data_IF_931121345835
#
_entry.id   IF_931121345835
#
_cell.length_a   1.000
_cell.length_b   1.000
_cell.length_c   1.000
_cell.angle_alpha   90.00
_cell.angle_beta   90.00
_cell.angle_gamma   90.00
#
_symmetry.space_group_name_H-M   'P 1'
#
loop_
_entity.id
_entity.type
_entity.pdbx_description
1 polymer ?
#
# COMPACT_ATOMS: atom_id res chain seq x y z
N UNK A 1 19.32 -6.09 -31.40
CA UNK A 1 19.52 -3.99 -30.88
C UNK A 1 20.15 -4.35 -29.72
N UNK A 2 20.62 -3.14 -29.58
CA UNK A 2 21.60 -3.01 -28.41
C UNK A 2 20.66 -2.97 -27.31
N UNK A 3 20.49 -3.39 -26.34
CA UNK A 3 20.36 -3.16 -25.10
C UNK A 3 20.33 -1.89 -24.01
N UNK A 4 19.75 -1.09 -24.40
CA UNK A 4 20.12 0.00 -23.31
C UNK A 4 19.50 -0.44 -22.53
N UNK A 5 21.05 -0.49 -21.13
CA UNK A 5 21.15 -0.65 -20.11
C UNK A 5 20.74 0.18 -19.14
N UNK A 6 20.47 -0.61 -17.57
CA UNK A 6 19.67 0.19 -16.55
C UNK A 6 20.96 1.77 -16.81
N UNK A 7 20.28 3.08 -17.01
CA UNK A 7 20.40 4.22 -17.25
C UNK A 7 20.33 5.00 -16.44
N UNK A 8 20.68 5.50 -15.47
CA UNK A 8 20.84 6.70 -14.40
C UNK A 8 20.73 8.43 -14.97
N UNK A 9 19.85 8.81 -15.35
CA UNK A 9 20.23 10.42 -15.26
C UNK A 9 19.63 11.41 -14.27
N UNK A 10 20.69 11.81 -13.41
CA UNK A 10 20.47 13.06 -12.41
C UNK A 10 20.81 14.35 -13.30
N UNK A 11 19.48 15.20 -13.36
CA UNK A 11 19.55 16.65 -13.59
C UNK A 11 19.34 17.08 -12.16
N UNK A 12 19.54 18.53 -12.09
CA UNK A 12 19.04 19.35 -11.29
C UNK A 12 17.91 18.97 -10.88
N UNK A 13 16.50 19.03 -11.58
CA UNK A 13 15.62 19.21 -10.84
C UNK A 13 14.72 17.85 -11.20
N UNK A 14 15.10 16.84 -11.81
CA UNK A 14 14.55 15.57 -11.55
C UNK A 14 15.88 14.71 -12.21
N UNK A 15 15.23 13.55 -11.55
CA UNK A 15 16.48 12.06 -11.72
C UNK A 15 15.18 11.00 -12.25
N UNK A 16 16.15 10.48 -13.22
CA UNK A 16 14.93 9.79 -14.23
C UNK A 16 16.28 7.96 -14.42
N UNK A 17 15.23 7.06 -14.04
CA UNK A 17 15.59 5.86 -14.69
C UNK A 17 15.09 5.36 -15.63
N UNK A 18 15.66 5.21 -16.78
CA UNK A 18 15.32 3.69 -18.04
C UNK A 18 15.63 2.52 -17.31
N UNK A 19 15.24 1.64 -17.66
CA UNK A 19 15.89 0.35 -16.91
C UNK A 19 15.66 -0.82 -18.08
N UNK A 20 15.33 -0.14 -19.74
CA UNK A 20 15.24 -1.02 -20.47
C UNK A 20 13.79 -1.19 -21.53
N UNK A 21 12.68 -1.31 -20.21
CA UNK A 21 11.33 -1.73 -20.48
C UNK A 21 10.58 -0.69 -19.95
N UNK A 22 11.11 0.56 -18.82
CA UNK A 22 10.43 1.56 -18.25
C UNK A 22 11.07 2.49 -18.71
N UNK A 23 11.01 4.32 -18.76
CA UNK A 23 11.30 5.35 -17.85
C UNK A 23 10.55 5.48 -16.61
N UNK A 24 11.03 6.28 -15.92
CA UNK A 24 10.53 6.86 -14.49
C UNK A 24 10.95 7.95 -14.08
N UNK A 25 10.27 9.00 -14.05
CA UNK A 25 11.06 10.28 -13.81
C UNK A 25 10.77 10.83 -12.33
N UNK A 26 11.39 11.07 -11.15
CA UNK A 26 11.31 12.05 -10.26
C UNK A 26 11.87 13.41 -10.06
N UNK A 27 11.34 13.94 -9.10
CA UNK A 27 11.50 15.42 -8.86
C UNK A 27 12.73 15.18 -7.93
N UNK A 28 13.79 15.86 -8.20
CA UNK A 28 15.05 16.36 -7.62
C UNK A 28 15.29 17.38 -6.73
N UNK A 29 15.74 17.06 -5.01
CA UNK A 29 15.41 15.96 -4.60
C UNK A 29 13.89 15.74 -3.99
N UNK A 30 12.87 15.74 -4.45
CA UNK A 30 11.90 15.67 -3.60
C UNK A 30 11.25 14.70 -3.52
N UNK A 31 11.45 13.60 -5.13
CA UNK A 31 11.36 12.44 -5.06
C UNK A 31 10.00 12.31 -4.94
N UNK A 32 9.44 12.86 -5.90
CA UNK A 32 7.85 12.95 -6.10
C UNK A 32 7.67 12.12 -7.68
N UNK A 33 7.28 11.47 -8.22
CA UNK A 33 7.32 10.74 -9.13
C UNK A 33 6.35 11.70 -10.62
N UNK A 34 6.43 11.68 -11.39
CA UNK A 34 6.10 12.96 -12.17
C UNK A 34 6.28 12.38 -13.69
N UNK A 35 6.94 11.37 -13.63
CA UNK A 35 6.55 10.38 -15.39
C UNK A 35 6.88 8.91 -14.71
N UNK A 36 6.07 8.19 -15.71
CA UNK A 36 5.98 6.87 -16.15
C UNK A 36 5.77 6.60 -17.76
N UNK A 37 6.89 6.29 -18.37
CA UNK A 37 6.95 6.09 -19.80
C UNK A 37 6.49 4.50 -19.77
N UNK A 38 5.59 4.00 -20.50
CA UNK A 38 5.74 2.55 -20.58
C UNK A 38 4.53 2.31 -22.04
N UNK A 39 5.44 1.72 -22.81
CA UNK A 39 4.35 0.57 -23.96
C UNK A 39 3.39 2.06 -24.51
N UNK A 40 4.08 3.09 -25.15
CA UNK A 40 3.24 3.78 -26.18
C UNK A 40 2.46 4.73 -25.33
N UNK A 41 2.52 4.86 -23.90
CA UNK A 41 2.11 5.95 -23.21
C UNK A 41 2.99 6.62 -22.80
N UNK A 42 2.98 7.60 -23.38
CA UNK A 42 4.18 8.73 -22.70
C UNK A 42 4.12 9.37 -21.09
N UNK A 43 3.21 9.18 -20.50
CA UNK A 43 2.88 9.16 -19.21
C UNK A 43 1.43 8.49 -18.67
N UNK A 44 1.87 7.58 -17.73
CA UNK A 44 0.86 6.91 -17.55
C UNK A 44 0.22 7.51 -16.03
N UNK A 45 0.85 8.80 -15.88
CA UNK A 45 0.09 9.46 -14.51
C UNK A 45 -0.29 11.16 -14.71
N UNK A 46 -1.11 11.62 -14.19
CA UNK A 46 -2.09 12.46 -14.56
C UNK A 46 -1.40 13.61 -13.64
N UNK A 47 -0.72 14.82 -14.53
CA UNK A 47 -0.01 15.77 -14.33
C UNK A 47 -0.69 17.22 -14.70
N UNK A 48 -1.85 16.96 -14.94
CA UNK A 48 -3.02 18.80 -15.26
C UNK A 48 -3.76 19.01 -13.94
N UNK A 49 -3.68 17.85 -13.00
CA UNK A 49 -4.26 18.67 -11.59
C UNK A 49 -3.51 19.18 -10.69
N UNK A 50 -3.43 20.11 -10.42
CA UNK A 50 -2.93 21.30 -9.67
C UNK A 50 -2.59 20.60 -8.41
N UNK A 51 -3.53 20.04 -7.70
CA UNK A 51 -3.21 19.82 -6.42
C UNK A 51 -2.93 18.32 -6.19
N UNK A 52 -3.30 17.11 -6.96
CA UNK A 52 -2.59 16.30 -6.66
C UNK A 52 -2.57 15.89 -8.29
N UNK A 53 -1.06 15.11 -8.52
CA UNK A 53 -0.37 14.37 -9.45
C UNK A 53 1.04 13.89 -9.18
N UNK A 54 0.96 12.93 -10.38
CA UNK A 54 1.37 12.40 -10.04
C UNK A 54 2.04 10.85 -9.11
N UNK A 55 2.78 10.66 -8.89
CA UNK A 55 3.19 9.84 -7.69
C UNK A 55 3.68 10.24 -6.73
N UNK A 56 3.12 9.98 -5.17
CA UNK A 56 3.39 10.34 -4.19
C UNK A 56 3.81 9.56 -3.05
N UNK A 57 4.48 9.57 -1.95
CA UNK A 57 3.95 9.20 -0.68
C UNK A 57 3.32 10.74 0.02
N UNK A 58 2.23 9.79 0.72
CA UNK A 58 1.68 11.00 1.77
C UNK A 58 1.10 11.10 2.89
N UNK A 59 1.03 11.55 4.21
CA UNK A 59 0.72 11.55 5.17
C UNK A 59 -0.05 12.53 5.53
N UNK A 60 -0.83 11.48 6.89
CA UNK A 60 -1.86 12.80 7.23
C UNK A 60 -1.17 12.56 8.70
N UNK A 61 -1.24 13.65 9.83
CA UNK A 61 -0.84 13.74 11.30
C UNK A 61 -1.45 14.58 11.66
N UNK A 62 -1.61 14.65 13.08
CA UNK A 62 -2.27 15.65 13.92
C UNK A 62 -1.60 15.95 15.11
N UNK A 63 -1.40 17.20 15.79
CA UNK A 63 -1.04 17.65 17.10
C UNK A 63 -1.75 16.70 18.08
N UNK A 64 -1.21 15.87 19.50
CA UNK A 64 -1.74 15.37 20.01
C UNK A 64 -2.82 15.40 20.98
N UNK A 65 -2.96 16.85 20.68
CA UNK A 65 -4.89 17.49 21.23
C UNK A 65 -6.02 17.45 20.40
N UNK A 66 -5.39 16.70 19.31
CA UNK A 66 -6.56 16.43 18.12
C UNK A 66 -7.59 15.09 18.39
N UNK A 67 -8.64 15.17 18.40
CA UNK A 67 -9.65 14.52 18.60
C UNK A 67 -10.24 13.37 17.40
N UNK A 68 -9.97 14.42 15.89
CA UNK A 68 -9.95 13.88 14.86
C UNK A 68 -8.84 12.59 14.32
N UNK A 69 -9.86 12.34 13.24
CA UNK A 69 -9.17 11.04 12.52
C UNK A 69 -8.42 11.64 11.07
N UNK A 70 -8.54 12.99 10.96
CA UNK A 70 -7.81 13.76 9.86
C UNK A 70 -7.34 14.78 10.52
N UNK A 71 -6.17 15.25 10.04
CA UNK A 71 -4.97 16.23 10.25
C UNK A 71 -4.43 16.81 8.92
N UNK A 72 -3.68 17.22 9.32
CA UNK A 72 -2.71 17.93 8.24
C UNK A 72 -2.34 17.06 6.96
N UNK A 73 -2.04 17.23 5.91
CA UNK A 73 -2.16 16.63 4.73
C UNK A 73 -0.48 17.22 4.04
N UNK A 74 0.34 16.06 4.11
CA UNK A 74 1.72 15.98 3.74
C UNK A 74 2.21 15.45 1.98
N UNK A 75 1.81 15.76 1.60
CA UNK A 75 3.31 15.14 0.48
C UNK A 75 4.13 15.09 0.59
N UNK A 76 4.73 14.13 1.12
CA UNK A 76 5.92 13.80 1.78
C UNK A 76 6.95 14.56 0.52
N UNK A 77 8.36 15.29 0.56
CA UNK A 77 9.23 15.91 -0.18
C UNK A 77 10.77 15.38 0.14
N UNK A 78 11.31 14.94 -0.48
CA UNK A 78 12.81 15.14 0.38
C UNK A 78 13.28 16.22 0.16
N UNK A 79 13.93 16.37 0.77
CA UNK A 79 15.42 17.49 1.29
C UNK A 79 16.48 17.06 0.47
N UNK A 80 16.83 15.63 0.22
CA UNK A 80 18.08 15.29 -0.27
C UNK A 80 18.11 14.22 -0.90
N UNK A 81 18.66 13.90 -2.02
CA UNK A 81 18.58 12.83 -2.62
C UNK A 81 20.42 11.94 -2.55
N UNK A 82 19.91 10.25 -2.17
CA UNK A 82 21.15 9.69 -2.47
C UNK A 82 21.46 8.31 -3.57
N UNK A 83 22.31 8.06 -4.08
CA UNK A 83 22.40 7.02 -5.01
C UNK A 83 22.55 6.01 -4.12
N UNK A 84 21.93 5.14 -3.61
CA UNK A 84 22.39 3.84 -2.58
C UNK A 84 22.85 2.68 -3.60
N UNK A 85 22.50 2.19 -4.31
CA UNK A 85 23.23 1.19 -5.13
C UNK A 85 23.26 1.49 -6.46
N UNK A 86 23.62 1.39 -7.71
CA UNK A 86 23.88 1.51 -8.53
C UNK A 86 24.83 0.39 -9.16
N UNK A 87 24.73 -0.74 -10.08
CA UNK A 87 25.02 -1.70 -11.14
C UNK A 87 24.07 -1.91 -12.33
N UNK A 88 24.66 -2.66 -12.54
CA UNK A 88 24.08 -3.15 -14.35
C UNK A 88 22.93 -3.93 -13.96
N UNK A 89 22.64 -4.33 -13.17
CA UNK A 89 20.86 -5.11 -12.26
C UNK A 89 20.56 -3.86 -11.64
N UNK A 90 20.29 -3.14 -10.87
CA UNK A 90 20.24 -2.66 -10.17
C UNK A 90 20.32 -1.39 -10.08
N UNK A 91 19.22 -0.04 -9.68
CA UNK A 91 19.59 1.35 -9.17
C UNK A 91 18.55 1.21 -8.00
N UNK A 92 18.90 1.88 -6.41
CA UNK A 92 18.20 2.51 -5.33
C UNK A 92 18.38 3.56 -5.06
N UNK A 93 17.30 4.55 -5.40
CA UNK A 93 17.41 5.75 -4.78
C UNK A 93 16.94 5.48 -3.67
N UNK A 94 17.16 7.05 -2.98
CA UNK A 94 16.97 7.66 -1.66
C UNK A 94 16.67 8.96 -1.35
N UNK A 95 15.47 9.26 -1.00
CA UNK A 95 15.27 10.47 -1.05
C UNK A 95 15.00 11.10 0.88
N UNK A 96 15.41 11.62 1.60
CA UNK A 96 15.19 11.96 2.88
C UNK A 96 14.56 13.23 3.15
N UNK A 97 14.00 12.83 3.89
CA UNK A 97 13.63 14.11 4.62
C UNK A 97 13.72 14.62 6.25
N UNK A 98 14.71 15.41 6.56
CA UNK A 98 14.60 15.16 8.48
C UNK A 98 13.94 16.19 9.11
N UNK A 99 13.52 16.08 10.12
CA UNK A 99 12.59 17.11 10.60
C UNK A 99 13.82 17.73 11.63
N UNK A 100 13.38 18.93 12.18
CA UNK A 100 13.79 20.06 12.93
C UNK A 100 13.40 21.18 13.62
N UNK A 101 13.60 21.84 14.80
CA UNK A 101 12.74 22.64 15.15
C UNK A 101 12.06 23.58 14.30
N UNK A 102 12.81 23.92 13.14
CA UNK A 102 12.53 25.13 12.70
C UNK A 102 11.47 24.44 11.74
N UNK A 103 10.86 23.68 11.63
CA UNK A 103 9.70 23.29 10.44
C UNK A 103 8.88 22.65 11.17
N UNK A 104 8.67 22.82 13.01
CA UNK A 104 7.29 22.44 13.87
C UNK A 104 6.16 23.27 13.63
N UNK A 105 5.54 22.16 13.56
CA UNK A 105 3.99 22.38 13.17
C UNK A 105 3.29 22.57 11.25
N UNK A 106 4.84 22.30 10.53
CA UNK A 106 4.54 22.26 9.54
C UNK A 106 4.64 21.04 8.97
N UNK A 107 5.72 20.47 9.55
CA UNK A 107 6.28 18.99 8.86
C UNK A 107 5.79 17.90 10.07
N UNK A 108 5.45 16.70 10.01
CA UNK A 108 5.38 15.70 10.73
C UNK A 108 6.67 15.36 11.84
N UNK A 109 7.02 15.45 13.23
CA UNK A 109 8.25 14.76 13.55
C UNK A 109 8.65 13.80 13.14
N UNK A 110 9.16 13.15 11.96
CA UNK A 110 9.68 12.17 11.69
C UNK A 110 11.29 12.52 10.65
N UNK A 111 11.87 11.72 10.93
CA UNK A 111 12.93 11.33 9.91
C UNK A 111 12.44 10.37 9.11
N UNK A 112 12.59 10.64 7.58
CA UNK A 112 11.74 9.74 6.46
C UNK A 112 12.47 9.59 5.47
N UNK A 113 12.90 8.23 5.00
CA UNK A 113 13.89 7.79 4.20
C UNK A 113 13.02 7.18 3.55
N UNK A 114 12.52 7.79 2.00
CA UNK A 114 11.88 7.21 0.81
C UNK A 114 12.92 6.49 0.01
N UNK A 115 12.65 4.95 -0.14
CA UNK A 115 13.38 4.42 -1.16
C UNK A 115 12.50 3.52 -2.46
N UNK A 116 13.22 4.10 -3.28
CA UNK A 116 12.83 3.25 -4.67
C UNK A 116 13.73 2.65 -5.26
N UNK A 117 13.62 1.30 -5.83
CA UNK A 117 14.38 0.71 -6.26
C UNK A 117 13.71 0.08 -8.31
N UNK A 118 14.73 0.33 -8.61
CA UNK A 118 14.73 -0.16 -10.36
C UNK A 118 15.56 -1.50 -10.37
N UNK A 119 15.09 -2.55 -11.60
CA UNK A 119 15.98 -3.64 -11.82
C UNK A 119 15.84 -3.27 -13.43
N UNK A 120 16.72 -3.85 -13.82
CA UNK A 120 16.78 -4.17 -15.07
C UNK A 120 16.10 -4.97 -15.74
N UNK A 121 15.56 -4.57 -16.48
CA UNK A 121 14.31 -5.04 -17.30
C UNK A 121 13.10 -5.44 -17.01
N UNK A 122 12.93 -5.22 -15.79
CA UNK A 122 11.62 -5.53 -15.20
C UNK A 122 10.59 -4.28 -15.46
N UNK A 123 9.46 -4.93 -15.35
CA UNK A 123 8.03 -3.55 -15.85
C UNK A 123 7.85 -3.34 -15.02
N UNK A 124 8.15 -2.14 -14.23
CA UNK A 124 7.90 -2.06 -12.86
C UNK A 124 9.28 -1.38 -11.75
N UNK A 125 8.62 -0.95 -10.88
CA UNK A 125 9.56 -0.40 -9.52
C UNK A 125 9.40 -0.85 -8.18
N UNK A 126 10.29 -1.00 -7.47
CA UNK A 126 9.33 -1.13 -5.75
C UNK A 126 9.88 0.34 -4.97
N UNK A 127 9.04 0.35 -4.18
CA UNK A 127 9.13 1.49 -3.16
C UNK A 127 8.99 1.09 -1.84
N UNK A 128 9.63 1.64 -1.07
CA UNK A 128 9.52 1.50 0.57
C UNK A 128 9.86 2.67 1.22
N UNK A 129 9.53 2.85 2.49
CA UNK A 129 10.24 3.87 3.48
C UNK A 129 10.45 3.81 5.04
N UNK A 130 11.86 4.12 5.71
CA UNK A 130 12.07 3.73 6.94
C UNK A 130 11.59 5.19 7.39
N UNK A 131 10.47 5.61 8.30
CA UNK A 131 10.12 6.30 9.56
C UNK A 131 10.39 6.30 10.54
N UNK A 132 11.56 6.85 11.16
CA UNK A 132 11.55 7.27 12.65
C UNK A 132 11.44 9.09 13.50
N UNK A 133 10.47 8.04 14.83
CA UNK A 133 10.25 9.06 15.74
C UNK A 133 11.95 9.03 17.12
N UNK A 134 12.07 10.01 17.23
CA UNK A 134 13.61 9.98 18.17
C UNK A 134 12.99 10.80 19.43
N UNK A 135 13.89 10.83 20.87
CA UNK A 135 13.63 10.93 21.63
C UNK A 135 13.63 12.70 22.12
N UNK A 136 13.95 13.16 21.00
CA UNK A 136 14.08 14.70 20.95
C UNK A 136 12.88 15.46 19.83
N UNK A 137 12.33 14.33 19.33
CA UNK A 137 10.85 14.96 18.61
C UNK A 137 9.85 15.44 19.60
N UNK A 138 8.68 16.37 19.11
CA UNK A 138 7.49 16.07 20.11
C UNK A 138 6.55 15.15 19.35
N UNK A 139 5.64 15.31 20.77
CA UNK A 139 4.74 14.11 20.16
C UNK A 139 3.91 14.77 19.45
N UNK A 140 3.02 13.64 18.91
CA UNK A 140 2.40 13.79 17.52
C UNK A 140 1.22 12.52 17.36
N UNK A 141 0.21 12.65 16.30
CA UNK A 141 -0.06 11.46 15.84
C UNK A 141 -0.11 11.47 14.33
N UNK A 142 0.23 10.06 13.82
CA UNK A 142 0.37 9.60 12.57
C UNK A 142 -1.25 9.06 12.13
N UNK A 143 -2.00 9.83 11.20
CA UNK A 143 -3.43 9.19 11.14
C UNK A 143 -3.16 8.31 9.80
N UNK A 144 -2.36 8.41 8.78
CA UNK A 144 -2.52 7.97 7.84
C UNK A 144 -0.97 7.85 7.19
N UNK A 145 -0.60 7.07 6.42
CA UNK A 145 0.38 7.17 5.25
C UNK A 145 0.76 5.68 3.91
N UNK A 146 0.89 6.13 2.79
CA UNK A 146 0.48 5.99 2.10
C UNK A 146 1.23 5.87 0.74
N UNK A 147 1.30 5.29 -0.35
CA UNK A 147 2.01 6.06 -1.51
C UNK A 147 0.54 5.99 -2.39
N UNK A 148 -0.01 7.17 -3.14
CA UNK A 148 -0.63 7.67 -3.85
C UNK A 148 -0.65 7.96 -5.63
N UNK A 149 -0.95 7.05 -6.75
CA UNK A 149 -0.93 7.28 -7.79
C UNK A 149 -2.30 8.14 -8.17
N UNK A 150 -1.91 9.19 -9.20
CA UNK A 150 -3.01 9.78 -9.94
C UNK A 150 -2.58 9.34 -11.49
N UNK A 151 -3.59 8.70 -12.09
CA UNK A 151 -3.04 8.10 -13.38
C UNK A 151 -3.86 8.92 -14.30
N UNK A 152 -3.65 8.72 -15.58
CA UNK A 152 -4.04 9.88 -16.70
C UNK A 152 -4.93 8.91 -17.37
N UNK A 153 -6.30 10.18 -16.35
CA UNK A 153 -7.43 9.69 -16.89
C UNK A 153 -7.90 9.79 -18.05
N UNK A 154 -7.19 10.48 -19.04
CA UNK A 154 -7.57 9.83 -20.55
C UNK A 154 -7.43 8.77 -20.95
N UNK A 155 -6.36 7.84 -20.27
CA UNK A 155 -6.10 5.94 -20.25
C UNK A 155 -6.70 5.74 -19.88
N UNK A 156 -6.77 5.32 -18.44
CA UNK A 156 -7.09 4.47 -17.48
C UNK A 156 -8.99 4.68 -17.10
N UNK A 157 -9.64 3.46 -17.60
CA UNK A 157 -11.12 3.92 -17.26
C UNK A 157 -11.94 2.54 -16.73
N UNK A 158 -11.05 1.44 -16.39
CA UNK A 158 -11.59 0.19 -15.79
C UNK A 158 -10.57 -0.11 -14.95
N UNK A 159 -11.38 -0.06 -14.16
CA UNK A 159 -10.86 -0.67 -12.55
C UNK A 159 -11.46 -2.42 -12.28
N UNK A 160 -9.81 -2.74 -11.07
CA UNK A 160 -9.63 -4.07 -11.12
C UNK A 160 -9.59 -4.29 -9.56
N UNK A 161 -9.71 -4.56 -9.04
CA UNK A 161 -9.72 -4.83 -7.25
C UNK A 161 -9.85 -6.12 -6.77
N UNK A 162 -10.32 -7.68 -7.54
CA UNK A 162 -10.98 -8.43 -6.90
C UNK A 162 -11.77 -8.75 -8.20
N UNK A 163 -11.53 -10.18 -8.83
CA UNK A 163 -11.85 -11.09 -9.85
C UNK A 163 -13.81 -10.77 -10.06
N UNK A 164 -14.29 -10.61 -8.66
CA UNK A 164 -15.82 -10.66 -8.97
C UNK A 164 -15.92 -8.52 -9.22
N UNK A 165 -14.94 -7.75 -8.38
CA UNK A 165 -15.23 -6.47 -8.44
C UNK A 165 -13.98 -5.86 -9.82
N UNK A 166 -14.66 -5.62 -10.57
CA UNK A 166 -14.08 -5.20 -11.40
C UNK A 166 -14.86 -4.02 -12.92
N UNK A 167 -14.65 -2.59 -13.24
CA UNK A 167 -15.62 -2.39 -13.99
C UNK A 167 -15.04 -1.61 -14.38
N UNK A 168 -15.73 -0.70 -15.83
CA UNK A 168 -15.84 0.81 -16.06
C UNK A 168 -16.27 1.67 -15.08
N UNK A 169 -15.67 3.04 -14.75
CA UNK A 169 -15.49 3.63 -13.85
C UNK A 169 -16.05 5.13 -14.10
N UNK A 170 -17.05 5.72 -13.41
CA UNK A 170 -17.05 6.96 -13.55
C UNK A 170 -16.06 8.02 -14.02
N UNK A 171 -16.03 9.36 -14.50
CA UNK A 171 -15.29 9.93 -14.58
C UNK A 171 -15.48 11.20 -13.04
N UNK A 172 -14.23 11.84 -13.30
CA UNK A 172 -14.12 12.54 -12.03
C UNK A 172 -15.30 13.47 -11.89
N UNK A 173 -15.77 13.88 -13.44
CA UNK A 173 -16.49 14.96 -13.96
C UNK A 173 -17.69 14.71 -13.78
N UNK A 174 -18.22 13.44 -13.38
CA UNK A 174 -19.23 12.95 -13.12
C UNK A 174 -19.53 13.28 -11.85
N UNK A 175 -18.68 13.24 -10.48
CA UNK A 175 -19.20 13.51 -9.49
C UNK A 175 -19.13 15.55 -9.08
N UNK A 176 -19.10 15.69 -10.29
CA UNK A 176 -19.13 17.68 -9.98
C UNK A 176 -20.80 18.05 -9.91
N UNK A 177 -20.97 19.04 -9.02
CA UNK A 177 -22.34 19.62 -9.52
C UNK A 177 -22.53 19.41 -11.04
N UNK A 178 -23.75 19.55 -11.14
CA UNK A 178 -24.85 19.64 -12.51
C UNK A 178 -25.00 17.96 -13.30
N UNK A 179 -24.02 16.93 -12.85
CA UNK A 179 -23.68 15.57 -12.85
C UNK A 179 -23.99 15.07 -11.86
N UNK A 180 -23.31 15.12 -11.08
CA UNK A 180 -23.58 14.47 -9.38
C UNK A 180 -23.65 15.38 -8.60
N UNK A 181 -24.62 14.46 -7.45
CA UNK A 181 -25.56 14.94 -6.13
C UNK A 181 -24.61 14.74 -5.14
N UNK A 182 -23.90 14.76 -4.01
CA UNK A 182 -23.28 14.46 -2.93
C UNK A 182 -24.75 14.13 -1.97
N UNK A 183 -24.42 12.43 -1.61
CA UNK A 183 -25.32 12.57 -0.07
C UNK A 183 -24.92 12.74 0.21
N UNK A 184 -25.54 11.78 2.12
CA UNK A 184 -25.45 12.23 3.11
C UNK A 184 -23.83 12.17 3.49
N UNK A 185 -23.30 11.51 2.96
CA UNK A 185 -21.65 11.33 3.18
C UNK A 185 -21.34 11.76 1.98
N UNK A 186 -20.24 12.85 1.86
CA UNK A 186 -19.68 13.38 0.79
C UNK A 186 -18.83 12.67 -0.18
N UNK A 187 -18.25 11.69 0.47
CA UNK A 187 -17.57 10.47 -0.02
C UNK A 187 -18.99 9.67 -1.33
N UNK A 188 -19.82 9.67 -1.00
CA UNK A 188 -20.73 9.04 -1.93
C UNK A 188 -21.61 10.26 -2.21
N UNK A 189 -21.85 9.83 -4.16
CA UNK A 189 -22.26 10.73 -5.38
C UNK A 189 -22.96 10.45 -5.87
N UNK A 190 -24.46 10.03 -5.76
CA UNK A 190 -25.43 10.24 -6.93
C UNK A 190 -25.18 10.23 -8.18
N UNK A 191 -24.81 9.77 -9.29
CA UNK A 191 -24.78 10.16 -10.52
C UNK A 191 -25.72 10.62 -11.30
N UNK A 192 -26.54 11.91 -11.41
CA UNK A 192 -27.61 12.20 -12.32
C UNK A 192 -27.48 12.37 -13.61
N UNK A 193 -26.42 12.54 -14.19
CA UNK A 193 -26.41 13.09 -15.83
C UNK A 193 -24.78 12.57 -15.83
N UNK A 194 -24.60 11.55 -15.62
CA UNK A 194 -22.95 11.59 -16.24
C UNK A 194 -22.97 11.85 -17.93
N UNK A 195 -21.20 11.39 -18.22
CA UNK A 195 -20.70 11.38 -19.71
C UNK A 195 -21.57 9.79 -20.31
N UNK A 196 -21.08 9.16 -19.56
CA UNK A 196 -21.82 7.56 -19.78
C UNK A 196 -22.88 7.31 -19.21
N UNK A 197 -23.88 7.28 -19.93
CA UNK A 197 -25.47 7.17 -19.66
C UNK A 197 -26.01 5.46 -18.84
N UNK A 198 -24.38 4.89 -18.85
CA UNK A 198 -24.96 3.58 -17.92
C UNK A 198 -25.07 3.81 -16.46
N UNK A 199 -23.66 5.28 -16.03
CA UNK A 199 -23.76 4.81 -14.72
C UNK A 199 -24.97 5.80 -13.99
N UNK A 200 -26.22 6.62 -15.02
CA UNK A 200 -27.11 7.10 -14.63
C UNK A 200 -28.00 6.14 -13.18
N UNK A 201 -27.73 6.80 -11.95
CA UNK A 201 -28.56 6.30 -11.02
C UNK A 201 -27.74 5.44 -10.16
N UNK A 202 -26.98 5.46 -10.46
CA UNK A 202 -25.61 4.68 -9.86
C UNK A 202 -25.02 5.85 -8.14
N UNK A 203 -24.48 5.59 -7.42
CA UNK A 203 -23.88 6.06 -6.40
C UNK A 203 -22.58 5.53 -6.23
N UNK A 204 -21.60 6.35 -6.58
CA UNK A 204 -19.80 6.13 -6.44
C UNK A 204 -19.85 6.53 -5.30
N UNK A 205 -18.97 5.39 -4.55
CA UNK A 205 -18.20 5.93 -3.11
C UNK A 205 -17.04 5.19 -3.02
N UNK A 206 -15.33 5.95 -2.56
CA UNK A 206 -14.64 5.42 -2.56
C UNK A 206 -14.09 3.77 -1.78
N UNK A 207 -15.22 3.89 -1.17
CA UNK A 207 -15.20 2.98 0.26
C UNK A 207 -15.92 1.80 -0.47
N UNK A 208 -16.86 1.66 -1.12
CA UNK A 208 -17.39 0.51 -1.92
C UNK A 208 -15.89 -0.20 -2.34
N UNK A 209 -15.12 0.17 -2.87
CA UNK A 209 -13.46 -0.59 -3.53
C UNK A 209 -12.42 -0.94 -2.17
N UNK A 210 -12.87 -0.84 -1.01
CA UNK A 210 -11.77 -1.44 0.03
C UNK A 210 -11.87 -2.83 0.02
N UNK A 211 -11.00 -3.42 0.64
CA UNK A 211 -10.85 -4.92 0.88
C UNK A 211 -10.21 -4.97 2.01
N UNK A 212 -10.37 -6.37 2.97
CA UNK A 212 -9.53 -6.54 3.96
C UNK A 212 -8.19 -6.45 3.40
N UNK A 213 -7.31 -6.39 4.80
CA UNK A 213 -5.27 -6.52 4.31
C UNK A 213 -5.34 -7.96 4.03
N UNK A 214 -6.18 -9.02 4.54
CA UNK A 214 -5.37 -10.33 4.17
C UNK A 214 -5.68 -10.69 2.84
N UNK A 215 -6.54 -9.98 2.20
CA UNK A 215 -7.07 -10.17 0.52
C UNK A 215 -6.06 -8.81 -0.30
N UNK A 216 -6.20 -8.32 0.28
CA UNK A 216 -5.39 -6.71 -0.39
C UNK A 216 -4.07 -7.00 -1.12
N UNK A 217 -3.48 -7.75 -2.35
CA UNK A 217 -2.64 -8.42 -2.16
C UNK A 217 -2.25 -7.67 -4.01
N UNK A 218 -3.08 -7.28 -4.59
CA UNK A 218 -2.59 -6.89 -6.12
C UNK A 218 -4.16 -6.24 -6.43
N UNK A 219 -4.02 -5.07 -7.16
CA UNK A 219 -5.23 -4.42 -7.76
C UNK A 219 -4.62 -2.79 -8.68
N UNK A 220 -5.67 -2.32 -9.30
CA UNK A 220 -5.18 -1.80 -10.67
C UNK A 220 -5.77 -1.34 -11.67
N UNK A 221 -5.41 -0.57 -12.59
CA UNK A 221 -6.12 0.18 -13.45
C UNK A 221 -5.91 -0.59 -15.12
N UNK A 222 -6.85 -0.89 -15.81
CA UNK A 222 -6.45 -1.02 -17.43
C UNK A 222 -6.36 0.25 -18.12
N UNK A 223 -6.31 0.36 -19.16
CA UNK A 223 -5.97 1.35 -20.74
C UNK A 223 -6.43 0.60 -21.48
N UNK A 224 -7.11 0.28 -22.44
CA UNK A 224 -7.59 -0.25 -23.50
C UNK A 224 -6.52 0.27 -24.94
N UNK A 225 -6.47 1.35 -24.83
CA UNK A 225 -5.45 2.22 -25.95
C UNK A 225 -4.60 3.27 -25.42
N UNK A 226 -3.69 2.28 -25.69
CA UNK A 226 -2.87 1.03 -25.96
C UNK A 226 -3.77 -0.16 -24.69
N UNK A 227 -3.48 -1.12 -24.91
CA UNK A 227 -3.70 -1.84 -23.79
C UNK A 227 -2.87 -1.86 -22.64
N UNK A 228 -2.60 -1.30 -21.84
CA UNK A 228 -1.51 -1.39 -20.89
C UNK A 228 -2.28 -1.41 -19.17
N UNK A 229 -2.01 -1.69 -18.55
CA UNK A 229 -2.07 -2.32 -16.91
C UNK A 229 -0.95 -1.78 -16.44
N UNK A 230 -1.90 -0.91 -14.67
CA UNK A 230 -0.78 -0.57 -13.35
C UNK A 230 -1.51 -0.92 -12.48
N UNK A 231 -0.56 -2.04 -11.65
CA UNK A 231 -1.11 -2.30 -10.84
C UNK A 231 -0.09 -1.88 -9.21
N UNK A 232 -0.80 -2.29 -8.37
CA UNK A 232 -0.25 -2.24 -6.83
C UNK A 232 -0.18 -3.40 -5.98
N UNK A 233 0.92 -3.72 -6.29
CA UNK A 233 1.02 -5.37 -5.33
C UNK A 233 1.71 -5.37 -3.80
N UNK A 234 1.19 -5.69 -2.99
CA UNK A 234 1.54 -5.77 -1.83
C UNK A 234 1.65 -7.39 -1.37
N UNK A 235 3.23 -7.39 -1.39
CA UNK A 235 3.81 -8.72 -1.36
C UNK A 235 3.54 -9.45 0.18
N UNK A 236 3.33 -8.52 1.26
CA UNK A 236 3.67 -9.09 2.65
C UNK A 236 3.18 -7.76 3.24
N UNK A 237 2.04 -7.99 4.37
CA UNK A 237 1.04 -7.41 5.16
C UNK A 237 1.91 -6.70 6.67
N UNK A 238 3.45 -7.08 6.55
CA UNK A 238 3.94 -7.40 8.00
C UNK A 238 3.88 -5.95 8.69
N UNK A 239 3.65 -4.74 7.82
CA UNK A 239 3.87 -3.38 8.37
C UNK A 239 2.83 -2.40 8.14
N UNK A 240 1.45 -3.31 8.05
CA UNK A 240 -0.05 -3.01 8.09
C UNK A 240 -0.49 -2.93 9.45
N UNK A 241 -1.61 -2.19 9.07
CA UNK A 241 -2.42 -2.11 10.81
C UNK A 241 -3.40 -2.98 11.00
N UNK A 242 -3.92 -2.59 12.12
CA UNK A 242 -5.41 -3.39 12.38
C UNK A 242 -5.53 -4.65 12.33
N UNK A 243 -4.86 -6.06 12.22
CA UNK A 243 -4.98 -6.95 11.62
C UNK A 243 -5.12 -7.66 10.74
N UNK A 244 -5.79 -9.26 10.17
CA UNK A 244 -6.12 -9.21 8.82
C UNK A 244 -7.31 -8.93 8.44
N UNK A 245 -8.06 -8.44 8.95
CA UNK A 245 -9.71 -8.18 9.04
C UNK A 245 -9.91 -6.86 8.42
N UNK A 246 -9.11 -5.99 8.66
CA UNK A 246 -8.67 -4.46 8.95
C UNK A 246 -8.87 -4.13 7.30
N UNK A 247 -9.99 -3.41 6.92
CA UNK A 247 -10.59 -2.49 5.72
C UNK A 247 -9.24 -1.81 5.37
N UNK A 248 -8.86 -1.42 3.89
CA UNK A 248 -8.13 -0.64 3.38
C UNK A 248 -8.65 -0.03 2.12
N UNK A 249 -8.23 1.21 1.71
CA UNK A 249 -8.91 1.63 0.41
C UNK A 249 -7.80 1.06 -0.94
N UNK A 250 -7.78 0.31 -2.08
CA UNK A 250 -7.70 0.26 -2.58
C UNK A 250 -7.24 0.96 -4.49
N UNK A 251 -8.41 1.42 -5.07
CA UNK A 251 -8.61 1.70 -6.52
C UNK A 251 -9.73 2.79 -6.20
N UNK A 252 -10.17 3.75 -6.86
CA UNK A 252 -11.38 4.61 -6.46
C UNK A 252 -11.39 5.80 -8.09
N UNK A 253 -12.76 6.45 -8.02
CA UNK A 253 -12.83 7.25 -9.08
C UNK A 253 -11.90 8.23 -9.01
N UNK A 254 -11.78 9.12 -10.22
CA UNK A 254 -10.11 9.54 -10.59
C UNK A 254 -9.22 8.74 -10.71
N UNK A 255 -8.93 7.67 -12.01
CA UNK A 255 -8.50 6.73 -11.80
C UNK A 255 -6.84 7.02 -10.77
N UNK A 256 -7.49 6.54 -9.23
CA UNK A 256 -6.47 6.74 -8.51
C UNK A 256 -5.80 5.33 -8.23
N UNK A 257 -5.09 4.80 -7.75
CA UNK A 257 -4.17 3.78 -7.01
C UNK A 257 -3.55 3.88 -5.68
N UNK A 258 -3.74 2.90 -4.87
CA UNK A 258 -3.28 3.68 -3.29
C UNK A 258 -2.31 2.22 -3.20
N UNK A 259 -1.29 2.18 -2.44
CA UNK A 259 -0.83 1.66 -1.61
C UNK A 259 -0.85 1.76 0.30
N UNK A 260 -1.47 1.43 0.60
CA UNK A 260 -1.82 2.09 2.42
C UNK A 260 -0.59 1.21 3.37
N UNK A 261 -0.09 1.66 3.85
CA UNK A 261 0.54 1.31 5.19
C UNK A 261 0.04 1.32 6.15
N UNK A 262 -0.04 2.84 6.99
CA UNK A 262 -0.84 3.10 8.32
C UNK A 262 -2.22 3.98 7.66
N UNK A 263 -3.64 3.83 8.31
CA UNK A 263 -4.94 4.52 8.81
C UNK A 263 -6.05 3.92 9.63
N UNK A 264 -6.35 5.55 10.24
CA UNK A 264 -7.27 5.34 11.04
C UNK A 264 -8.95 4.82 10.55
N UNK A 265 -8.98 4.74 8.83
CA UNK A 265 -10.13 4.47 8.21
C UNK A 265 -10.82 2.80 8.86
N UNK A 266 -12.20 2.94 9.30
CA UNK A 266 -12.63 2.03 9.78
C UNK A 266 -12.74 1.62 11.06
N UNK A 267 -11.75 2.07 11.97
CA UNK A 267 -11.26 1.79 13.00
C UNK A 267 -11.38 3.25 14.25
N UNK A 268 -11.18 4.38 13.07
CA UNK A 268 -11.59 6.17 14.18
C UNK A 268 -9.91 6.25 14.70
N UNK A 269 -10.20 6.61 15.80
CA UNK A 269 -9.11 6.87 17.22
C UNK A 269 -8.23 5.86 17.28
N UNK A 270 -8.45 4.78 17.34
CA UNK A 270 -7.91 3.39 18.24
C UNK A 270 -6.72 3.38 16.96
N UNK A 271 -6.95 3.53 15.80
CA UNK A 271 -5.50 3.41 15.10
C UNK A 271 -4.82 4.27 14.66
N UNK A 272 -4.80 5.42 15.42
CA UNK A 272 -4.02 6.53 14.92
C UNK A 272 -3.00 5.98 15.83
N UNK A 273 -1.44 6.02 15.02
CA UNK A 273 -0.27 6.14 15.83
C UNK A 273 -0.06 6.93 17.03
N UNK A 274 0.02 7.06 17.98
CA UNK A 274 0.06 8.31 18.69
C UNK A 274 1.56 7.91 19.33
N UNK A 275 2.74 8.82 19.35
CA UNK A 275 3.86 9.21 19.69
C UNK A 275 3.37 10.47 21.04
N UNK A 276 4.53 9.50 22.03
CA UNK A 276 4.78 10.42 23.44
C UNK A 276 6.08 11.46 23.04
N UNK A 277 5.80 12.42 23.36
CA UNK A 277 7.13 13.22 23.73
C UNK A 277 8.39 12.20 24.70
N UNK A 278 9.60 11.86 23.94
CA UNK A 278 10.83 11.06 24.34
C UNK A 278 10.06 9.62 24.11
N UNK A 279 9.30 8.81 23.36
CA UNK A 279 9.20 8.09 22.37
C UNK A 279 9.81 7.45 21.64
N UNK A 280 10.55 6.27 21.05
CA UNK A 280 11.14 6.20 19.79
C UNK A 280 10.52 5.13 19.23
N UNK A 281 10.84 5.41 18.20
CA UNK A 281 9.77 4.54 17.07
C UNK A 281 10.51 4.42 15.99
N UNK A 282 10.64 3.21 14.96
CA UNK A 282 11.35 3.27 13.57
C UNK A 282 10.58 2.23 12.89
N UNK A 283 10.29 2.28 11.95
CA UNK A 283 9.23 1.37 10.96
C UNK A 283 9.72 1.27 9.83
N UNK A 284 9.99 0.34 8.86
CA UNK A 284 10.15 -0.05 7.33
C UNK A 284 8.50 -0.20 7.14
N UNK A 285 8.17 1.07 5.92
CA UNK A 285 6.99 0.36 4.77
C UNK A 285 7.24 0.17 3.84
N UNK A 286 6.23 -1.41 3.55
CA UNK A 286 7.10 -1.99 2.25
C UNK A 286 7.96 -3.30 2.38
N UNK A 287 8.85 -3.24 1.54
CA UNK A 287 8.81 -2.71 -0.01
C UNK A 287 7.04 -2.96 -0.53
N UNK A 288 6.57 -2.53 -1.18
CA UNK A 288 5.20 -2.53 -2.53
C UNK A 288 5.97 -2.80 -3.35
N UNK A 289 5.82 -3.22 -4.66
CA UNK A 289 5.75 -3.04 -6.48
C UNK A 289 4.87 -2.60 -6.91
N UNK A 290 5.23 -1.08 -7.76
CA UNK A 290 4.23 -1.04 -8.68
C UNK A 290 4.46 -1.71 -9.95
N UNK A 291 3.68 -2.38 -10.50
CA UNK A 291 4.23 -3.41 -11.87
C UNK A 291 3.33 -2.81 -13.06
N UNK A 292 3.57 -3.51 -14.56
CA UNK A 292 3.40 -2.71 -15.49
C UNK A 292 3.34 -4.16 -16.55
N UNK A 293 1.99 -4.10 -17.16
CA UNK A 293 1.82 -4.95 -18.39
C UNK A 293 1.48 -4.13 -19.72
N UNK A 294 1.25 -5.18 -20.46
CA UNK A 294 0.73 -4.69 -21.63
C UNK A 294 0.06 -5.85 -22.92
N UNK A 295 -0.64 -5.76 -23.60
CA UNK A 295 -0.79 -6.66 -24.43
C UNK A 295 -0.79 -6.09 -25.79
N UNK A 296 -0.18 -6.60 -27.04
CA UNK A 296 -1.08 -6.31 -28.64
C UNK A 296 -2.32 -6.29 -29.07
N UNK A 297 -2.77 -7.03 -28.48
CA UNK A 297 -4.44 -7.89 -28.61
C UNK A 297 -5.16 -6.84 -27.79
N UNK A 298 -5.86 -6.22 -28.35
CA UNK A 298 -6.92 -4.74 -27.63
C UNK A 298 -8.26 -5.97 -27.34
N UNK A 299 -8.79 -6.77 -27.75
CA UNK A 299 -9.57 -7.67 -27.27
C UNK A 299 -9.18 -8.60 -26.42
N UNK A 300 -7.96 -8.37 -25.68
CA UNK A 300 -7.36 -9.64 -24.68
C UNK A 300 -6.72 -8.60 -23.39
N UNK A 301 -7.37 -7.31 -23.88
CA UNK A 301 -7.04 -6.22 -22.77
C UNK A 301 -7.45 -6.50 -21.07
N UNK A 302 -8.60 -7.51 -20.87
CA UNK A 302 -8.71 -7.79 -19.59
C UNK A 302 -8.18 -9.42 -18.88
N UNK A 303 -6.89 -9.59 -19.85
CA UNK A 303 -6.04 -11.02 -19.61
C UNK A 303 -5.34 -9.74 -18.83
N UNK A 304 -4.77 -9.04 -18.82
CA UNK A 304 -3.78 -8.06 -18.29
C UNK A 304 -4.26 -8.12 -16.63
N UNK A 305 -5.28 -8.31 -16.23
CA UNK A 305 -5.25 -8.84 -14.26
C UNK A 305 -4.87 -10.22 -14.54
N UNK A 306 -5.12 -11.45 -15.04
CA UNK A 306 -4.76 -12.53 -14.93
C UNK A 306 -2.96 -12.41 -14.84
N UNK A 307 -2.58 -11.75 -15.78
CA UNK A 307 -1.01 -11.84 -15.35
C UNK A 307 -0.62 -11.04 -14.43
N UNK A 308 -1.39 -9.69 -14.05
CA UNK A 308 -1.25 -8.97 -12.69
C UNK A 308 -0.83 -9.89 -11.29
N UNK A 309 -2.37 -10.95 -11.40
CA UNK A 309 -2.08 -12.00 -10.36
C UNK A 309 -1.10 -12.83 -10.44
N UNK A 310 -0.28 -13.15 -11.59
CA UNK A 310 0.59 -14.36 -12.18
C UNK A 310 1.90 -13.67 -11.14
N UNK A 311 2.00 -12.52 -11.36
CA UNK A 311 3.10 -11.73 -11.26
C UNK A 311 3.22 -11.12 -9.71
N UNK A 312 1.72 -10.86 -8.95
CA UNK A 312 1.47 -10.92 -7.41
C UNK A 312 2.21 -12.02 -6.38
N UNK A 313 1.71 -13.59 -6.91
CA UNK A 313 2.40 -14.62 -6.82
C UNK A 313 3.71 -14.71 -6.99
N UNK A 314 4.28 -14.38 -7.69
CA UNK A 314 6.03 -14.42 -7.71
C UNK A 314 6.48 -13.52 -6.41
N UNK A 315 6.16 -12.28 -6.56
CA UNK A 315 6.04 -11.35 -5.55
C UNK A 315 6.24 -12.24 -4.01
N UNK A 316 4.92 -12.87 -3.77
CA UNK A 316 4.50 -13.39 -2.64
C UNK A 316 5.59 -14.04 -2.30
N UNK A 317 5.75 -14.93 -3.44
CA UNK A 317 6.49 -16.27 -3.47
C UNK A 317 8.21 -15.52 -2.74
N UNK A 318 8.63 -14.52 -3.89
CA UNK A 318 9.54 -13.97 -3.47
C UNK A 318 10.11 -12.82 -2.13
N UNK A 319 9.41 -13.00 -1.15
CA UNK A 319 9.41 -12.09 0.20
C UNK A 319 9.52 -13.22 0.68
N UNK A 320 10.61 -12.53 1.83
CA UNK A 320 11.36 -11.52 2.04
C UNK A 320 12.26 -11.14 0.99
N UNK A 321 12.51 -10.11 0.25
CA UNK A 321 13.09 -9.31 -0.95
C UNK A 321 14.61 -9.33 -0.03
N UNK A 322 15.63 -9.47 -0.89
CA UNK A 322 17.34 -9.90 -0.43
C UNK A 322 17.99 -8.33 -1.24
N UNK A 323 17.01 -7.79 -1.65
CA UNK A 323 17.74 -6.45 -2.07
C UNK A 323 17.81 -4.89 -1.61
N UNK A 324 16.91 -4.61 -0.91
CA UNK A 324 17.23 -3.91 0.48
C UNK A 324 17.72 -3.67 0.90
N UNK A 325 19.04 -2.81 1.08
CA UNK A 325 20.34 -3.09 1.61
C UNK A 325 19.95 -1.82 2.58
N UNK A 326 19.05 -1.71 3.06
CA UNK A 326 18.85 -1.09 4.65
C UNK A 326 18.95 -2.24 6.14
N UNK A 327 20.02 -2.12 6.97
CA UNK A 327 19.87 -2.85 7.84
C UNK A 327 18.29 -2.86 8.75
N UNK A 328 17.32 -1.89 8.44
CA UNK A 328 16.61 -1.69 8.94
C UNK A 328 15.49 -3.21 8.30
N UNK A 329 16.39 -2.92 7.56
CA UNK A 329 15.26 -4.73 6.98
C UNK A 329 15.63 -5.82 7.06
N UNK A 330 15.01 -6.39 8.24
CA UNK A 330 16.23 -7.67 8.15
C UNK A 330 15.46 -8.97 7.16
N UNK A 331 17.15 -9.74 6.31
CA UNK A 331 16.82 -10.62 5.44
C UNK A 331 16.36 -11.57 5.90
N UNK A 332 15.95 -12.47 4.76
CA UNK A 332 15.12 -14.07 5.20
C UNK A 332 15.93 -15.51 6.30
N UNK A 333 17.33 -14.84 6.39
CA UNK A 333 18.00 -15.74 7.76
C UNK A 333 18.12 -14.97 8.97
N UNK A 334 17.91 -14.00 8.82
CA UNK A 334 17.57 -13.13 9.87
C UNK A 334 16.07 -13.33 10.79
N UNK A 335 15.13 -13.65 10.19
CA UNK A 335 13.67 -13.76 10.35
C UNK A 335 12.92 -15.33 10.43
N UNK A 336 12.35 -15.36 11.67
CA UNK A 336 11.83 -16.46 11.75
C UNK A 336 10.52 -17.49 11.74
N UNK A 337 10.17 -18.66 12.25
CA UNK A 337 9.09 -19.09 11.72
C UNK A 337 8.41 -19.89 13.22
N UNK A 338 7.27 -19.65 12.83
CA UNK A 338 6.10 -20.23 13.95
C UNK A 338 5.51 -20.56 13.16
N UNK A 339 5.18 -22.36 13.94
CA UNK A 339 4.41 -23.60 13.53
C UNK A 339 3.77 -23.87 14.98
N UNK A 340 2.36 -24.40 14.46
CA UNK A 340 1.23 -24.73 15.54
C UNK A 340 0.19 -25.72 15.00
N UNK A 341 -0.45 -25.94 16.11
CA UNK A 341 -1.71 -26.70 15.56
C UNK A 341 -2.79 -25.82 16.64
N UNK A 342 -4.12 -25.10 16.23
CA UNK A 342 -4.93 -24.86 16.63
C UNK A 342 -6.67 -25.82 16.40
N UNK A 343 -6.48 -25.59 17.80
CA UNK A 343 -7.62 -26.34 18.10
C UNK A 343 -9.14 -25.66 18.96
N UNK A 344 -9.96 -25.84 18.98
CA UNK A 344 -11.54 -25.34 19.48
C UNK A 344 -11.79 -26.68 20.27
N UNK A 345 -12.10 -26.00 21.56
CA UNK A 345 -13.11 -27.13 22.39
C UNK A 345 -14.32 -26.55 22.52
N UNK A 346 -15.23 -26.82 21.64
CA UNK A 346 -16.56 -27.21 21.73
C UNK A 346 -17.92 -28.09 22.43
N UNK A 347 -17.70 -28.34 24.14
CA UNK A 347 -18.01 -28.98 24.78
C UNK A 347 -19.83 -29.66 23.90
N UNK A 348 -20.21 -28.32 23.98
CA UNK A 348 -21.86 -29.10 23.11
C UNK A 348 -21.90 -29.53 21.62
N UNK A 349 -20.66 -29.31 20.56
CA UNK A 349 -20.53 -29.96 19.38
C UNK A 349 -19.60 -31.24 19.57
N UNK A 350 -18.47 -31.43 20.53
CA UNK A 350 -17.78 -32.64 20.66
C UNK A 350 -17.14 -32.86 21.88
N UNK A 351 -16.96 -33.91 22.55
CA UNK A 351 -15.87 -34.27 23.79
C UNK A 351 -14.79 -34.17 23.44
N UNK A 352 -14.87 -33.98 22.01
CA UNK A 352 -13.19 -33.69 21.79
C UNK A 352 -12.63 -32.84 20.98
N UNK A 353 -11.45 -32.09 21.24
CA UNK A 353 -10.58 -30.77 20.10
C UNK A 353 -10.97 -31.28 19.25
N UNK A 354 -11.64 -30.09 18.51
CA UNK A 354 -11.99 -30.25 16.97
C UNK A 354 -10.69 -29.45 16.44
N UNK A 355 -10.36 -29.72 15.27
CA UNK A 355 -9.66 -28.70 14.36
C UNK A 355 -10.32 -27.31 14.27
N UNK A 356 -9.41 -26.36 14.32
CA UNK A 356 -10.03 -25.03 13.99
C UNK A 356 -9.37 -24.74 12.87
N UNK A 357 -10.21 -25.42 11.46
CA UNK A 357 -10.34 -25.25 10.38
C UNK A 357 -10.65 -23.94 9.99
N UNK A 358 -9.60 -23.32 9.02
CA UNK A 358 -9.82 -22.31 8.05
C UNK A 358 -9.90 -20.76 9.36
N UNK A 359 -9.06 -21.06 10.45
CA UNK A 359 -8.84 -20.37 11.26
C UNK A 359 -7.92 -18.55 10.91
N UNK A 360 -8.05 -17.95 11.09
CA UNK A 360 -6.66 -16.59 10.57
C UNK A 360 -5.98 -16.53 12.31
N UNK A 361 -4.61 -17.31 11.96
CA UNK A 361 -3.72 -17.04 13.27
C UNK A 361 -3.02 -15.90 12.73
N UNK A 362 -2.31 -15.23 13.83
CA UNK A 362 -1.53 -14.25 13.75
C UNK A 362 -0.63 -14.23 14.81
N UNK A 363 0.60 -13.21 14.84
CA UNK A 363 1.54 -12.85 15.74
C UNK A 363 1.28 -10.97 15.34
N UNK A 364 1.06 -10.42 16.51
CA UNK A 364 1.20 -9.10 16.78
C UNK A 364 1.61 -8.89 18.41
N UNK A 365 2.12 -7.04 18.50
CA UNK A 365 2.06 -6.93 19.67
C UNK A 365 2.02 -7.51 20.97
N UNK A 366 2.53 -8.10 21.90
CA UNK A 366 1.43 -8.43 23.49
C UNK A 366 0.95 -7.39 23.72
N UNK A 367 -0.73 -7.94 24.08
CA UNK A 367 -1.64 -7.26 24.66
C UNK A 367 -2.39 -7.74 25.11
N UNK A 368 -3.57 -7.86 25.00
CA UNK A 368 -4.69 -8.08 25.56
C UNK A 368 -5.55 -8.94 24.32
N UNK A 369 -6.41 -9.96 24.57
CA UNK A 369 -7.08 -10.73 23.49
C UNK A 369 -8.12 -9.36 21.89
N UNK A 370 -7.81 -9.83 21.06
CA UNK A 370 -8.01 -9.47 20.55
C UNK A 370 -7.72 -7.81 20.06
N UNK A 371 -5.96 -7.91 20.41
CA UNK A 371 -5.32 -6.36 20.50
C UNK A 371 -4.69 -6.37 18.94
N UNK A 372 -4.40 -7.00 18.51
CA UNK A 372 -3.85 -7.70 17.07
C UNK A 372 -5.10 -6.81 16.03
N UNK A 373 -6.29 -6.29 16.44
CA UNK A 373 -7.08 -5.55 15.65
C UNK A 373 -6.85 -4.32 15.61
N UNK A 374 -6.02 -4.06 17.07
CA UNK A 374 -5.87 -2.75 17.06
C UNK A 374 -4.10 -2.52 17.28
N UNK A 375 -3.37 -2.88 16.64
CA UNK A 375 -2.13 -3.19 16.46
C UNK A 375 -1.40 -2.16 15.66
N UNK A 376 -1.08 -1.01 15.42
CA UNK A 376 -1.14 0.10 14.90
C UNK A 376 1.07 0.74 14.55
N UNK A 377 1.62 0.25 15.85
CA UNK A 377 3.60 0.38 15.56
C UNK A 377 4.15 -0.47 16.06
N UNK A 378 3.69 -1.49 15.90
CA UNK A 378 4.45 -2.50 15.87
C UNK A 378 4.39 -3.13 13.96
N UNK A 379 5.11 -5.07 14.43
CA UNK A 379 4.90 -5.33 12.63
C UNK A 379 4.01 -6.49 13.59
N UNK A 380 2.82 -7.15 12.51
CA UNK A 380 2.15 -8.23 12.07
C UNK A 380 2.11 -9.22 11.23
N UNK A 381 1.61 -10.39 11.65
CA UNK A 381 1.94 -11.72 10.31
C UNK A 381 0.89 -12.50 10.71
N UNK A 382 0.29 -12.89 10.00
CA UNK A 382 -0.85 -14.07 9.60
C UNK A 382 -0.89 -14.80 9.05
N UNK A 383 -2.00 -16.19 8.74
CA UNK A 383 -1.67 -17.32 8.22
C UNK A 383 -3.12 -17.72 8.05
N UNK A 384 -3.73 -18.43 7.53
CA UNK A 384 -4.82 -19.73 7.83
C UNK A 384 -4.76 -20.99 8.10
N UNK A 385 -5.16 -21.75 8.92
CA UNK A 385 -4.64 -22.81 9.67
C UNK A 385 -5.66 -23.85 8.06
N UNK A 386 -5.31 -25.25 7.95
CA UNK A 386 -5.36 -26.10 6.98
C UNK A 386 -7.12 -26.52 7.80
N UNK A 387 -7.13 -27.62 7.33
CA UNK A 387 -8.13 -28.91 7.42
C UNK A 387 -7.95 -29.33 8.62
N UNK A 388 -6.80 -29.58 9.20
CA UNK A 388 -6.24 -30.26 10.69
C UNK A 388 -5.89 -28.97 11.45
N UNK A 389 -6.54 -27.64 11.55
CA UNK A 389 -6.01 -26.70 11.97
C UNK A 389 -4.50 -26.69 12.12
N UNK A 390 -3.40 -26.93 11.01
CA UNK A 390 -2.61 -26.71 11.13
C UNK A 390 -1.42 -25.30 10.81
N UNK A 391 -0.62 -24.76 11.10
CA UNK A 391 -0.54 -23.70 10.43
C UNK A 391 0.97 -23.22 10.70
N UNK A 392 1.44 -22.45 9.63
CA UNK A 392 2.72 -22.38 9.46
C UNK A 392 2.93 -20.65 9.07
N UNK A 393 3.34 -19.76 10.09
CA UNK A 393 4.07 -18.32 10.39
C UNK A 393 5.71 -18.58 9.64
N UNK A 394 5.53 -17.53 8.61
CA UNK A 394 7.01 -17.68 8.44
C UNK A 394 7.53 -16.27 7.96
N UNK A 395 8.95 -16.32 7.90
CA UNK A 395 9.62 -14.89 7.55
C UNK A 395 9.22 -13.39 9.04
N UNK A 396 8.95 -13.89 10.13
CA UNK A 396 8.62 -12.68 11.33
C UNK A 396 10.11 -12.35 11.62
N UNK A 397 10.04 -11.44 11.63
CA UNK A 397 10.85 -10.60 12.33
C UNK A 397 10.84 -10.68 13.50
N UNK A 398 12.19 -10.54 13.69
CA UNK A 398 12.80 -11.25 15.48
C UNK A 398 12.15 -9.65 16.03
N UNK A 399 11.37 -10.45 17.58
CA UNK A 399 10.79 -9.30 18.56
C UNK A 399 9.65 -10.95 19.17
N UNK A 400 9.18 -9.93 20.09
CA UNK A 400 8.39 -9.98 21.09
C UNK A 400 6.87 -10.24 20.66
N UNK A 401 6.24 -11.44 20.56
CA UNK A 401 4.90 -11.58 20.21
C UNK A 401 4.03 -12.39 21.16
N UNK A 402 2.46 -11.97 21.30
CA UNK A 402 1.32 -13.08 21.22
C UNK A 402 0.80 -13.54 20.08
N UNK A 403 0.51 -14.91 20.09
CA UNK A 403 -0.32 -15.46 19.39
C UNK A 403 -1.98 -15.26 19.44
N UNK A 404 -2.37 -14.56 18.52
CA UNK A 404 -3.78 -14.50 18.24
C UNK A 404 -4.53 -15.13 17.31
N UNK A 405 -6.33 -15.34 17.42
CA UNK A 405 -6.58 -16.05 16.23
C UNK A 405 -8.18 -15.74 16.42
N UNK A 406 -8.79 -15.96 15.17
CA UNK A 406 -10.49 -16.12 15.21
C UNK A 406 -11.05 -17.92 14.41
N UNK A 407 -11.66 -18.37 15.00
CA UNK A 407 -12.30 -19.24 13.90
C UNK A 407 -13.76 -19.21 13.51
N UNK A 408 -13.51 -19.35 12.37
CA UNK A 408 -15.25 -19.05 11.51
C UNK A 408 -16.28 -20.25 12.29
N UNK A 409 -17.19 -19.53 12.58
CA UNK A 409 -18.10 -20.10 13.51
C UNK A 409 -18.45 -19.71 14.88
N UNK A 410 -17.26 -19.54 15.63
CA UNK A 410 -17.11 -19.45 17.06
C UNK A 410 -16.87 -17.97 16.98
N UNK A 411 -17.83 -17.30 18.14
CA UNK A 411 -17.35 -15.61 18.56
C UNK A 411 -16.34 -15.66 19.87
N UNK A 412 -15.66 -14.91 19.31
CA UNK A 412 -14.75 -14.00 19.67
C UNK A 412 -12.85 -13.82 18.92
N UNK A 413 -12.31 -13.35 19.53
CA UNK A 413 -10.62 -13.24 19.17
C UNK A 413 -9.79 -13.12 20.52
N UNK A 414 -8.97 -14.63 19.94
CA UNK A 414 -7.82 -15.41 21.42
C UNK A 414 -6.87 -15.08 21.27
N UNK A 415 -6.50 -14.79 22.54
CA UNK A 415 -5.15 -14.96 22.86
C UNK A 415 -4.82 -16.18 22.84
N UNK A 416 -3.67 -16.94 22.34
CA UNK A 416 -3.25 -18.64 22.47
C UNK A 416 -2.25 -18.76 23.09
#
# INVERSE_FOLDING_TARGET
MSSTGLLLNAQNDYVVINNGVVEITWTNPGGIIKGIKYKGIDNLLEQKNKDLNGGFWDLNWSEPSSTKTRGKFDTIQGADLQVIVENEEQIELSFTRMWSPEVQGEQAPLYIDRRFVVFRDVPGFYSYAIFEHTKDMPAFHLNTTRIAFMLNKEKFHYMVITDDRQRFMPSAEDRLPGRGKPLAYPEAVLLVDPIEPEFKGEVDDKYQYSLENKDNQVHGWISFDPPVGFWQITPSNEFRTGGPFKQDLTSHVNPTTLAIFLTSHYAGTELLVKFETGEEWKKVLGPVFTYFNSISDKDMALSLWDDAKRQMNEEVQSWPYSFPTSEEFPNCDQRGVVRGRLLVQDRYLSKENLPGKAASVGLAAPGDAGSWQRENKGYQFWTMTDEDGCFVIKNIRAGSYNLYGVVPGFIGDYKL
#
